data_IF_008314120187
#
_entry.id   IF_008314120187
#
_cell.length_a   1.000
_cell.length_b   1.000
_cell.length_c   1.000
_cell.angle_alpha   90.00
_cell.angle_beta   90.00
_cell.angle_gamma   90.00
#
_symmetry.space_group_name_H-M   'P 1'
#
loop_
_entity.id
_entity.type
_entity.pdbx_description
1 polymer ?
#
# COMPACT_ATOMS: atom_id res chain seq x y z
N UNK A 1 -30.56 19.02 -40.74
CA UNK A 1 -28.86 18.38 -40.43
C UNK A 1 -28.79 19.62 -38.99
N UNK A 2 -28.76 19.05 -38.49
CA UNK A 2 -28.56 18.89 -37.05
C UNK A 2 -27.08 18.96 -36.86
N UNK A 3 -25.69 19.96 -36.40
CA UNK A 3 -24.66 19.58 -36.10
C UNK A 3 -24.32 19.11 -34.69
N UNK A 4 -24.73 17.98 -34.68
CA UNK A 4 -23.88 17.49 -32.95
C UNK A 4 -21.94 17.74 -33.04
N UNK A 5 -21.96 18.94 -33.08
CA UNK A 5 -20.69 19.85 -32.36
C UNK A 5 -20.51 18.57 -30.95
N UNK A 6 -19.66 17.49 -31.54
CA UNK A 6 -18.71 16.74 -30.37
C UNK A 6 -17.65 17.50 -29.81
N UNK A 7 -18.80 18.11 -28.58
CA UNK A 7 -17.64 18.99 -27.86
C UNK A 7 -16.71 18.01 -26.82
N UNK A 8 -15.26 17.49 -27.24
CA UNK A 8 -14.23 16.86 -26.64
C UNK A 8 -13.96 17.85 -25.62
N UNK A 9 -14.91 17.63 -24.14
CA UNK A 9 -14.35 18.64 -23.24
C UNK A 9 -12.81 17.99 -22.92
N UNK A 10 -11.95 18.82 -22.78
CA UNK A 10 -10.60 18.69 -22.21
C UNK A 10 -10.56 18.64 -20.53
N UNK A 11 -10.80 17.34 -20.20
CA UNK A 11 -10.52 16.98 -18.43
C UNK A 11 -9.76 18.08 -18.14
N UNK A 12 -9.98 19.13 -17.03
CA UNK A 12 -9.03 19.69 -16.65
C UNK A 12 -7.98 19.61 -15.77
N UNK A 13 -7.06 19.36 -16.57
CA UNK A 13 -5.40 18.67 -15.76
C UNK A 13 -5.49 18.79 -14.00
N UNK A 14 -5.89 20.19 -13.89
CA UNK A 14 -6.07 20.99 -12.53
C UNK A 14 -6.90 19.93 -11.37
N UNK A 15 -8.39 19.27 -12.17
CA UNK A 15 -9.01 17.72 -11.36
C UNK A 15 -8.30 17.25 -11.20
N UNK A 16 -7.55 16.78 -12.09
CA UNK A 16 -6.79 14.90 -12.15
C UNK A 16 -5.49 15.12 -11.23
N UNK A 17 -5.16 16.36 -11.28
CA UNK A 17 -4.07 16.44 -9.95
C UNK A 17 -4.42 17.08 -8.55
N UNK A 18 -5.77 17.59 -8.42
CA UNK A 18 -6.31 17.68 -7.33
C UNK A 18 -6.33 16.18 -6.35
N UNK A 19 -7.23 15.09 -7.76
CA UNK A 19 -7.77 14.24 -7.01
C UNK A 19 -6.38 13.49 -6.52
N UNK A 20 -5.25 13.27 -7.50
CA UNK A 20 -3.87 12.54 -7.30
C UNK A 20 -3.27 13.29 -5.67
N UNK A 21 -3.39 14.37 -5.59
CA UNK A 21 -2.79 15.14 -4.69
C UNK A 21 -3.77 14.63 -2.87
N UNK A 22 -4.47 14.33 -3.29
CA UNK A 22 -6.04 14.20 -1.93
C UNK A 22 -5.20 12.85 -1.91
N UNK A 23 -5.28 11.76 -3.21
CA UNK A 23 -4.85 10.04 -2.59
C UNK A 23 -3.78 9.95 -1.83
N UNK A 24 -2.63 10.79 -2.30
CA UNK A 24 -1.30 11.28 -1.76
C UNK A 24 -1.24 11.30 -0.47
N UNK A 25 -2.06 12.55 -0.42
CA UNK A 25 -2.17 12.87 0.91
C UNK A 25 -2.70 11.91 2.13
N UNK A 26 -4.23 11.30 1.55
CA UNK A 26 -4.45 10.35 2.37
C UNK A 26 -3.88 8.62 2.76
N UNK A 27 -2.64 8.94 1.71
CA UNK A 27 -1.96 7.67 1.98
C UNK A 27 -0.81 7.94 2.92
N UNK A 28 -0.12 9.63 2.69
CA UNK A 28 0.31 9.74 3.92
C UNK A 28 0.14 9.53 4.93
N UNK A 29 -0.68 10.42 5.16
CA UNK A 29 -1.17 10.56 6.22
C UNK A 29 -2.01 9.00 7.50
N UNK A 30 -2.25 7.91 6.38
CA UNK A 30 -2.42 6.31 7.03
C UNK A 30 -0.80 5.85 7.36
N UNK A 31 0.26 5.99 6.00
CA UNK A 31 1.51 5.74 6.55
C UNK A 31 1.62 5.96 8.08
N UNK A 32 1.44 7.79 8.42
CA UNK A 32 2.36 8.38 9.59
C UNK A 32 1.40 7.25 10.71
N UNK A 33 0.34 7.60 10.81
CA UNK A 33 -0.71 6.55 11.45
C UNK A 33 -0.10 5.08 11.51
N UNK A 34 0.38 4.92 10.84
CA UNK A 34 0.86 3.19 10.95
C UNK A 34 2.64 3.81 11.56
N UNK A 35 3.20 4.50 11.38
CA UNK A 35 4.53 4.86 11.79
C UNK A 35 4.50 5.20 13.50
N UNK A 36 3.69 6.02 13.42
CA UNK A 36 3.31 6.53 15.21
C UNK A 36 2.82 5.44 15.94
N UNK A 37 1.88 4.62 15.60
CA UNK A 37 1.63 2.97 16.60
C UNK A 37 2.94 2.22 16.17
N UNK A 38 3.38 2.01 15.61
CA UNK A 38 4.42 0.85 15.29
C UNK A 38 5.82 1.72 16.14
N UNK A 39 6.12 3.06 16.49
CA UNK A 39 7.09 3.45 17.24
C UNK A 39 6.79 3.27 18.64
N UNK A 40 5.37 4.25 18.86
CA UNK A 40 4.95 4.02 20.35
C UNK A 40 4.31 2.45 21.21
N UNK A 41 3.80 1.61 20.21
CA UNK A 41 3.22 1.00 20.81
C UNK A 41 4.39 -0.07 21.80
N UNK A 42 5.94 -0.40 20.95
CA UNK A 42 6.76 -1.09 22.39
C UNK A 42 7.22 -0.05 23.26
N UNK A 43 7.10 1.81 23.50
CA UNK A 43 7.35 2.07 24.31
C UNK A 43 6.42 2.33 25.31
N UNK A 44 4.92 1.75 25.38
CA UNK A 44 3.84 1.94 25.92
C UNK A 44 3.64 1.33 27.07
N UNK A 45 4.28 0.33 27.25
CA UNK A 45 4.25 -0.59 28.52
C UNK A 45 2.76 -1.89 27.56
N UNK A 46 2.30 -1.48 26.60
CA UNK A 46 1.03 -2.03 25.82
C UNK A 46 1.78 -3.50 25.27
N UNK A 47 2.70 -3.18 24.59
CA UNK A 47 3.59 -4.32 24.19
C UNK A 47 4.04 -5.22 24.97
N UNK A 48 4.15 -4.98 25.73
CA UNK A 48 4.54 -6.03 26.77
C UNK A 48 3.65 -6.76 27.28
N UNK A 49 2.59 -6.48 27.95
CA UNK A 49 1.15 -7.04 28.38
C UNK A 49 0.34 -7.90 26.94
N UNK A 50 0.40 -7.35 25.74
CA UNK A 50 0.32 -8.02 24.58
C UNK A 50 1.45 -9.37 24.51
N UNK A 51 2.57 -9.13 24.39
CA UNK A 51 3.26 -10.24 23.55
C UNK A 51 4.26 -10.95 24.44
N UNK A 52 4.08 -10.54 26.14
CA UNK A 52 5.09 -10.83 27.02
C UNK A 52 4.27 -11.77 28.18
N UNK A 53 4.03 -12.99 27.95
CA UNK A 53 3.13 -13.75 28.77
C UNK A 53 4.18 -13.48 30.52
N UNK A 54 3.10 -14.22 31.65
CA UNK A 54 3.82 -13.85 32.90
C UNK A 54 4.83 -14.60 33.28
N UNK A 55 5.06 -15.76 32.38
CA UNK A 55 6.13 -16.44 32.50
C UNK A 55 7.67 -16.40 31.99
N UNK A 56 7.38 -14.22 31.07
CA UNK A 56 8.52 -13.92 30.54
C UNK A 56 8.09 -14.36 29.13
N UNK A 57 8.18 -15.34 28.65
CA UNK A 57 7.82 -15.85 27.33
C UNK A 57 7.47 -15.04 26.39
N UNK A 58 8.00 -14.50 24.85
CA UNK A 58 7.46 -14.39 23.74
C UNK A 58 6.26 -14.67 23.23
N UNK A 59 4.90 -14.22 23.20
CA UNK A 59 4.09 -14.73 22.27
C UNK A 59 3.91 -14.46 20.83
N UNK A 60 3.73 -15.09 19.54
CA UNK A 60 3.45 -14.69 18.49
C UNK A 60 1.85 -14.26 18.53
N UNK A 61 1.15 -14.91 19.22
CA UNK A 61 -0.35 -15.23 18.72
C UNK A 61 -1.19 -13.35 18.68
N UNK A 62 -0.61 -12.45 19.80
CA UNK A 62 -1.15 -11.31 19.31
C UNK A 62 -0.89 -10.72 18.03
N UNK A 63 0.04 -10.71 17.20
CA UNK A 63 0.72 -10.87 15.60
C UNK A 63 -0.27 -11.63 15.18
N UNK A 64 -0.52 -12.78 14.82
CA UNK A 64 -1.35 -13.32 14.10
C UNK A 64 -2.38 -13.00 14.12
N UNK A 65 -3.34 -12.51 14.96
CA UNK A 65 -4.38 -12.35 15.62
C UNK A 65 -4.67 -10.77 14.47
N UNK A 66 -3.68 -10.05 15.13
CA UNK A 66 -3.65 -8.98 14.16
C UNK A 66 -3.49 -8.36 12.54
N UNK A 67 -2.33 -9.67 11.79
CA UNK A 67 -2.83 -10.14 10.90
C UNK A 67 -4.15 -10.89 10.04
N UNK A 68 -4.29 -11.48 10.70
CA UNK A 68 -5.60 -11.98 10.28
C UNK A 68 -6.73 -10.81 10.39
N UNK A 69 -6.91 -10.04 11.38
CA UNK A 69 -7.86 -8.71 11.77
C UNK A 69 -7.36 -7.85 10.27
N UNK A 70 -6.18 -7.21 10.07
CA UNK A 70 -5.54 -6.54 8.56
C UNK A 70 -6.31 -7.01 7.69
N UNK A 71 -5.94 -8.19 7.26
CA UNK A 71 -6.86 -9.01 5.80
C UNK A 71 -7.97 -8.76 6.24
N UNK A 72 -8.63 -9.33 7.20
CA UNK A 72 -10.15 -9.55 7.24
C UNK A 72 -10.62 -7.44 6.79
N UNK A 73 -10.67 -6.63 7.52
CA UNK A 73 -10.64 -5.15 7.29
C UNK A 73 -10.47 -4.57 6.04
N UNK A 74 -9.30 -4.88 5.05
CA UNK A 74 -8.26 -4.58 3.78
C UNK A 74 -9.53 -5.18 3.04
N UNK A 75 -9.63 -6.70 2.84
CA UNK A 75 -10.65 -7.54 2.36
C UNK A 75 -12.15 -6.98 2.15
N UNK A 76 -12.55 -6.87 3.61
CA UNK A 76 -13.90 -5.95 3.99
C UNK A 76 -14.19 -4.66 3.06
N UNK A 77 -13.16 -3.84 3.53
CA UNK A 77 -12.93 -2.42 2.70
C UNK A 77 -13.04 -2.55 1.29
N UNK A 78 -12.09 -3.34 0.94
CA UNK A 78 -12.31 -3.61 -1.14
C UNK A 78 -13.52 -3.85 -1.33
N UNK A 79 -14.04 -4.55 -0.82
CA UNK A 79 -15.23 -5.45 -1.29
C UNK A 79 -16.55 -4.49 -0.75
N UNK A 80 -16.70 -3.55 -0.64
CA UNK A 80 -17.80 -2.66 0.32
C UNK A 80 -17.91 -1.44 -0.03
N UNK A 81 -16.43 -0.88 -0.92
CA UNK A 81 -15.87 0.49 -0.67
C UNK A 81 -16.66 1.48 -1.72
N UNK A 82 -17.15 0.86 -2.82
CA UNK A 82 -18.88 1.65 -3.43
C UNK A 82 -19.94 1.88 -2.20
N UNK A 83 -20.31 1.05 -1.48
CA UNK A 83 -21.56 1.00 -0.89
C UNK A 83 -21.59 1.21 0.76
N UNK A 84 -20.31 2.29 1.14
CA UNK A 84 -20.03 2.34 2.08
C UNK A 84 -19.86 3.64 1.95
N UNK A 85 -20.39 5.00 2.89
CA UNK A 85 -20.28 6.05 2.87
C UNK A 85 -18.74 6.25 3.70
N UNK A 86 -18.31 7.65 2.77
CA UNK A 86 -16.85 8.36 2.96
C UNK A 86 -16.20 7.92 4.23
N UNK A 87 -17.27 7.88 5.58
CA UNK A 87 -16.27 8.33 7.14
C UNK A 87 -16.02 7.29 7.38
N UNK A 88 -17.27 6.03 6.94
CA UNK A 88 -17.31 4.57 7.41
C UNK A 88 -15.46 4.00 6.15
N UNK A 89 -15.77 4.14 5.01
CA UNK A 89 -14.49 4.02 4.76
C UNK A 89 -13.03 4.28 5.51
N UNK A 90 -12.88 5.49 5.45
CA UNK A 90 -11.96 6.63 6.24
C UNK A 90 -11.80 5.77 7.63
N UNK A 91 -12.88 5.51 8.49
CA UNK A 91 -12.19 4.85 9.66
C UNK A 91 -11.82 3.30 9.44
N UNK A 92 -12.13 2.52 8.71
CA UNK A 92 -11.60 1.37 8.25
C UNK A 92 -10.17 1.49 7.93
N UNK A 93 -9.92 2.77 7.02
CA UNK A 93 -8.38 2.68 6.62
C UNK A 93 -7.54 3.22 7.91
N UNK A 94 -8.53 4.16 8.71
CA UNK A 94 -7.59 4.24 9.88
C UNK A 94 -7.05 2.94 10.70
N UNK A 95 -8.22 2.53 10.97
CA UNK A 95 -8.24 1.31 11.78
C UNK A 95 -6.95 0.19 11.29
N UNK A 96 -7.52 -0.14 9.81
CA UNK A 96 -6.05 -1.01 9.09
C UNK A 96 -4.83 -0.24 9.22
N UNK A 97 -4.70 1.00 9.35
CA UNK A 97 -3.37 1.73 9.37
C UNK A 97 -2.75 1.21 10.78
N UNK A 98 -3.63 1.59 11.71
CA UNK A 98 -3.15 1.03 13.47
C UNK A 98 -3.05 -0.34 13.35
N UNK A 99 -3.55 -1.17 13.24
CA UNK A 99 -3.34 -2.85 12.66
C UNK A 99 -2.13 -3.23 12.10
N UNK A 100 -2.01 -2.20 10.79
CA UNK A 100 -0.34 -2.26 10.26
C UNK A 100 0.74 -1.96 11.11
N UNK A 101 0.52 -0.69 11.87
CA UNK A 101 1.03 -0.56 13.04
C UNK A 101 1.94 -1.34 14.11
N UNK A 102 0.72 -1.83 14.62
CA UNK A 102 1.50 -3.23 15.31
C UNK A 102 1.68 -4.30 14.96
N UNK A 103 1.32 -4.55 13.61
CA UNK A 103 2.32 -5.64 13.30
C UNK A 103 3.89 -4.98 12.77
N UNK A 104 3.63 -3.92 12.32
CA UNK A 104 5.10 -3.14 12.04
C UNK A 104 5.70 -3.00 13.48
N UNK A 105 5.48 -2.99 14.72
CA UNK A 105 5.96 -2.81 15.89
C UNK A 105 7.10 -3.44 16.06
N UNK A 106 6.67 -4.98 16.03
CA UNK A 106 8.24 -6.11 15.59
C UNK A 106 9.59 -5.52 15.31
N UNK A 107 9.31 -4.86 14.15
CA UNK A 107 10.32 -4.24 13.44
C UNK A 107 11.46 -3.79 14.56
N UNK A 108 10.72 -2.81 14.99
CA UNK A 108 11.24 -1.57 15.97
C UNK A 108 12.18 -2.57 17.42
N UNK A 109 11.98 -3.39 17.36
CA UNK A 109 12.80 -4.22 18.42
C UNK A 109 13.60 -5.25 18.12
N UNK A 110 13.38 -5.84 16.10
CA UNK A 110 15.04 -6.54 15.77
C UNK A 110 15.76 -5.44 14.97
N UNK A 111 15.52 -4.37 15.02
CA UNK A 111 16.54 -3.18 13.97
C UNK A 111 16.42 -2.14 14.33
N UNK A 112 17.85 -1.53 14.47
CA UNK A 112 18.18 0.09 15.12
C UNK A 112 17.06 0.85 14.39
N UNK A 113 16.41 1.96 14.88
CA UNK A 113 15.98 3.13 14.40
C UNK A 113 15.95 3.55 13.06
N UNK A 114 17.55 4.19 13.40
CA UNK A 114 18.50 4.55 11.97
C UNK A 114 18.69 3.61 10.74
N UNK A 115 18.33 2.61 10.82
CA UNK A 115 18.73 1.69 10.06
C UNK A 115 17.30 1.28 9.44
N UNK A 116 16.03 1.55 10.11
CA UNK A 116 14.73 1.39 9.77
C UNK A 116 14.14 3.15 9.08
N UNK A 117 14.68 4.13 9.40
CA UNK A 117 14.65 5.26 9.19
C UNK A 117 15.47 5.68 7.65
N UNK A 118 16.80 4.99 7.28
CA UNK A 118 16.72 4.97 6.34
C UNK A 118 16.45 3.78 5.22
N UNK A 119 16.01 3.51 5.60
CA UNK A 119 15.27 2.30 4.89
C UNK A 119 14.10 3.10 4.32
N UNK A 120 13.14 3.59 4.96
CA UNK A 120 11.81 4.26 4.83
C UNK A 120 12.84 5.73 3.52
N UNK A 121 13.85 6.14 4.09
CA UNK A 121 13.41 7.33 3.30
C UNK A 121 13.92 7.19 1.86
N UNK A 122 14.81 5.77 1.45
CA UNK A 122 15.13 5.17 0.10
C UNK A 122 13.64 4.78 -0.51
N UNK A 123 13.20 3.76 0.33
CA UNK A 123 12.05 3.48 -0.38
C UNK A 123 11.05 4.66 -0.85
N UNK A 124 10.79 5.80 0.41
CA UNK A 124 10.08 7.04 -0.12
C UNK A 124 10.33 7.48 -1.20
N UNK A 125 11.62 7.76 -1.28
CA UNK A 125 12.08 7.92 -3.13
C UNK A 125 12.23 7.58 -3.89
N UNK A 126 12.57 6.01 -3.86
CA UNK A 126 11.76 5.22 -4.81
C UNK A 126 10.33 5.26 -5.34
N UNK A 127 9.95 4.86 -4.02
CA UNK A 127 8.09 5.66 -4.74
C UNK A 127 7.63 6.85 -5.40
N UNK A 128 8.49 7.81 -4.87
CA UNK A 128 8.07 8.91 -5.28
C UNK A 128 8.88 8.92 -7.14
N UNK A 129 9.58 8.84 -7.07
CA UNK A 129 10.48 8.58 -8.31
C UNK A 129 9.34 7.69 -9.28
N UNK A 130 9.33 6.71 -8.83
CA UNK A 130 8.58 5.48 -9.81
C UNK A 130 6.89 6.18 -10.19
N UNK A 131 6.39 6.76 -8.75
CA UNK A 131 4.63 7.35 -9.58
C UNK A 131 5.08 8.30 -10.14
N UNK A 132 6.03 9.15 -9.87
CA UNK A 132 6.07 10.34 -11.27
C UNK A 132 6.39 9.28 -12.48
N UNK A 133 7.17 9.03 -13.22
CA UNK A 133 7.28 8.34 -14.08
C UNK A 133 5.70 7.23 -14.79
N UNK A 134 5.33 6.87 -13.31
CA UNK A 134 4.18 6.12 -14.19
C UNK A 134 2.87 7.53 -14.64
N UNK A 135 2.84 8.46 -13.85
CA UNK A 135 2.06 10.01 -13.82
C UNK A 135 2.28 10.33 -14.89
N UNK A 136 3.64 10.53 -15.60
CA UNK A 136 4.29 11.37 -16.82
C UNK A 136 4.20 10.60 -17.87
N UNK A 137 4.40 9.59 -18.09
CA UNK A 137 4.19 7.94 -19.28
C UNK A 137 3.07 7.91 -20.23
N UNK A 138 2.89 8.01 -21.49
CA UNK A 138 2.21 7.89 -21.97
C UNK A 138 1.49 6.62 -22.56
N UNK A 139 2.08 5.44 -22.08
CA UNK A 139 2.63 4.11 -22.59
C UNK A 139 0.91 3.92 -21.56
N UNK A 140 0.10 2.99 -22.22
CA UNK A 140 -0.40 2.28 -21.96
C UNK A 140 0.03 0.75 -21.15
N UNK A 141 -0.11 0.88 -19.78
CA UNK A 141 0.66 0.30 -18.81
C UNK A 141 -0.41 -0.91 -18.33
N UNK A 142 -1.72 -0.95 -19.07
CA UNK A 142 -2.41 -1.81 -18.63
C UNK A 142 -2.21 -3.37 -19.06
N UNK A 143 -1.54 -3.31 -19.94
CA UNK A 143 -0.70 -4.90 -20.72
C UNK A 143 0.22 -5.48 -19.43
N UNK A 144 0.81 -4.71 -18.59
CA UNK A 144 1.74 -4.87 -18.36
C UNK A 144 1.12 -5.67 -16.34
N UNK A 145 0.18 -5.03 -16.47
CA UNK A 145 -0.48 -5.49 -14.80
C UNK A 145 -0.68 -6.75 -14.60
N UNK A 146 -1.07 -7.91 -15.57
CA UNK A 146 -1.24 -8.99 -15.70
C UNK A 146 -0.16 -9.64 -15.64
N UNK A 147 0.94 -9.25 -15.91
CA UNK A 147 2.53 -10.10 -15.92
C UNK A 147 3.29 -9.42 -14.86
N UNK A 148 2.73 -7.99 -14.00
CA UNK A 148 3.47 -8.01 -12.61
C UNK A 148 2.28 -8.77 -11.63
N UNK A 149 1.21 -8.86 -11.77
CA UNK A 149 0.23 -9.66 -10.95
C UNK A 149 1.11 -11.48 -11.01
N UNK A 150 1.07 -12.08 -12.27
CA UNK A 150 1.86 -13.36 -12.41
C UNK A 150 3.28 -13.01 -11.38
N UNK A 151 4.23 -12.32 -11.57
CA UNK A 151 5.65 -12.22 -11.04
C UNK A 151 5.15 -11.70 -9.33
N UNK A 152 4.31 -11.36 -9.06
CA UNK A 152 4.06 -11.20 -7.52
C UNK A 152 3.41 -12.41 -7.00
N UNK A 153 2.48 -13.14 -7.53
CA UNK A 153 2.21 -14.54 -7.02
C UNK A 153 3.03 -15.75 -6.81
N UNK A 154 4.37 -15.20 -8.09
CA UNK A 154 5.14 -16.34 -7.87
C UNK A 154 6.06 -15.91 -7.10
N UNK A 155 6.60 -15.10 -6.50
CA UNK A 155 7.63 -14.21 -5.35
C UNK A 155 6.76 -14.48 -4.43
N UNK A 156 5.70 -14.20 -4.01
CA UNK A 156 4.80 -15.35 -3.15
C UNK A 156 5.21 -16.64 -2.59
N UNK A 157 4.80 -17.05 -3.74
CA UNK A 157 5.13 -18.47 -3.49
C UNK A 157 6.49 -19.18 -3.29
N UNK A 158 7.73 -18.04 -3.95
CA UNK A 158 8.98 -18.78 -3.79
C UNK A 158 9.39 -18.16 -2.61
N UNK A 159 8.78 -17.11 -2.17
CA UNK A 159 9.08 -16.70 -0.87
C UNK A 159 8.30 -18.29 0.35
N UNK A 160 7.35 -18.45 0.47
CA UNK A 160 6.30 -19.56 0.90
C UNK A 160 7.66 -20.76 0.58
N UNK A 161 8.00 -21.13 -0.48
CA UNK A 161 8.89 -22.07 -0.83
C UNK A 161 10.47 -21.56 -0.04
N UNK A 162 10.58 -20.80 -0.21
CA UNK A 162 12.05 -20.71 0.55
C UNK A 162 12.18 -20.43 2.12
N UNK A 163 11.07 -20.37 2.55
CA UNK A 163 10.44 -20.71 4.07
C UNK A 163 11.00 -21.69 4.87
N UNK A 164 10.80 -23.12 4.12
CA UNK A 164 10.77 -24.46 4.40
C UNK A 164 12.53 -25.04 4.28
N UNK A 165 12.68 -23.94 2.87
CA UNK A 165 14.05 -24.63 2.32
C UNK A 165 15.35 -23.65 2.95
N UNK A 166 15.12 -22.75 3.61
CA UNK A 166 16.20 -21.57 4.12
C UNK A 166 17.41 -21.37 3.21
N UNK A 167 17.40 -21.23 1.99
CA UNK A 167 18.07 -21.16 1.25
C UNK A 167 18.36 -19.34 1.04
N UNK A 168 19.56 -19.01 1.30
CA UNK A 168 20.54 -17.88 1.28
C UNK A 168 20.68 -17.09 0.13
N UNK A 169 20.80 -18.02 -0.97
CA UNK A 169 20.95 -17.58 -2.53
C UNK A 169 19.30 -16.60 -2.70
N UNK A 170 18.49 -18.46 -2.56
CA UNK A 170 17.13 -17.73 -3.07
C UNK A 170 16.22 -16.21 -2.02
N UNK A 171 16.63 -16.12 -1.00
CA UNK A 171 16.13 -14.87 0.16
C UNK A 171 16.62 -13.52 -0.82
N UNK A 172 18.25 -13.75 -1.11
CA UNK A 172 18.54 -12.60 -1.87
C UNK A 172 17.97 -12.53 -3.22
N UNK A 173 17.96 -13.56 -4.40
CA UNK A 173 17.21 -13.67 -5.38
C UNK A 173 15.49 -12.97 -5.66
N UNK A 174 14.90 -13.68 -4.61
CA UNK A 174 13.97 -13.04 -4.13
C UNK A 174 13.63 -11.44 -3.68
N UNK A 175 14.40 -11.15 -3.05
CA UNK A 175 14.49 -9.78 -2.34
C UNK A 175 14.71 -8.69 -3.97
N UNK A 176 15.94 -8.88 -4.81
CA UNK A 176 16.29 -8.38 -5.84
C UNK A 176 14.78 -8.14 -6.65
N UNK A 177 14.13 -9.29 -7.38
CA UNK A 177 12.88 -9.56 -7.76
C UNK A 177 12.09 -8.96 -7.47
N UNK A 178 11.66 -8.71 -5.91
CA UNK A 178 10.99 -8.37 -5.98
C UNK A 178 11.02 -7.07 -5.71
N UNK A 179 11.91 -6.12 -5.20
CA UNK A 179 12.05 -4.90 -6.05
C UNK A 179 11.86 -4.29 -6.64
N UNK A 180 12.19 -5.15 -8.04
CA UNK A 180 12.32 -4.78 -9.56
C UNK A 180 10.92 -4.87 -9.84
N UNK A 181 9.46 -5.89 -9.05
CA UNK A 181 8.00 -6.29 -9.42
C UNK A 181 7.32 -5.02 -8.78
N UNK A 182 7.88 -4.27 -7.58
CA UNK A 182 7.18 -3.69 -6.66
C UNK A 182 7.20 -2.42 -7.16
N UNK A 183 8.46 -1.81 -7.79
CA UNK A 183 8.86 -0.74 -8.89
C UNK A 183 7.84 -0.63 -9.92
N UNK A 184 7.55 -2.04 -10.79
CA UNK A 184 6.54 -2.20 -11.63
C UNK A 184 5.18 -1.71 -11.40
N UNK A 185 4.89 -2.17 -10.06
CA UNK A 185 3.69 -2.25 -10.10
C UNK A 185 3.17 -0.62 -9.52
N UNK A 186 4.62 -0.30 -8.66
CA UNK A 186 3.99 1.18 -8.48
C UNK A 186 3.65 2.34 -9.86
N UNK A 187 4.70 2.17 -11.05
CA UNK A 187 4.42 2.51 -12.14
C UNK A 187 3.20 2.60 -12.40
N UNK A 188 2.43 1.14 -12.77
CA UNK A 188 1.32 0.72 -13.21
C UNK A 188 0.26 1.37 -12.37
N UNK A 189 0.36 0.81 -10.93
CA UNK A 189 -0.82 1.33 -10.18
C UNK A 189 -1.23 2.90 -10.52
N UNK A 190 -0.05 3.63 -10.60
CA UNK A 190 0.11 5.23 -10.40
C UNK A 190 -1.08 5.69 -11.72
N UNK A 191 0.06 4.85 -12.94
CA UNK A 191 -0.83 5.03 -14.32
C UNK A 191 -1.69 4.63 -14.45
N UNK A 192 -2.49 3.31 -13.92
CA UNK A 192 -4.00 3.34 -14.13
C UNK A 192 -5.10 4.01 -12.94
N UNK A 193 -4.42 4.52 -11.74
CA UNK A 193 -4.93 5.75 -10.75
C UNK A 193 -5.30 7.20 -11.84
N UNK A 194 -4.35 7.11 -12.88
CA UNK A 194 -4.08 8.42 -13.90
C UNK A 194 -5.31 8.12 -14.54
N UNK A 195 -5.28 6.89 -15.41
CA UNK A 195 -6.44 6.61 -16.00
C UNK A 195 -7.68 6.72 -15.49
N UNK A 196 -8.46 6.37 -14.34
CA UNK A 196 -9.31 6.53 -13.62
C UNK A 196 -9.66 7.70 -13.46
N UNK A 197 -8.98 8.39 -13.21
CA UNK A 197 -9.19 10.24 -13.03
C UNK A 197 -9.99 10.45 -14.22
N UNK A 198 -9.40 10.03 -15.53
CA UNK A 198 -9.45 10.89 -16.57
C UNK A 198 -10.79 10.29 -17.02
N UNK A 199 -11.44 9.00 -16.74
CA UNK A 199 -12.48 8.72 -16.81
C UNK A 199 -13.53 8.76 -16.18
N UNK A 200 -13.30 9.02 -14.79
CA UNK A 200 -14.51 9.26 -14.37
C UNK A 200 -15.03 11.10 -13.96
N UNK A 201 -13.54 11.73 -14.20
CA UNK A 201 -14.32 13.04 -14.56
C UNK A 201 -15.09 13.92 -15.35
N UNK A 202 -14.89 12.86 -16.42
CA UNK A 202 -15.88 13.02 -17.75
C UNK A 202 -17.40 12.56 -16.63
N UNK A 203 -17.37 11.83 -16.11
CA UNK A 203 -18.62 11.02 -15.35
C UNK A 203 -19.35 11.78 -14.28
N UNK A 204 -18.56 12.34 -13.68
CA UNK A 204 -18.81 13.67 -12.60
C UNK A 204 -19.13 14.85 -12.72
N UNK A 205 -19.33 15.18 -14.10
CA UNK A 205 -20.19 16.56 -14.66
C UNK A 205 -21.52 16.07 -15.08
N UNK A 206 -21.86 14.90 -15.80
CA UNK A 206 -23.35 14.51 -16.26
C UNK A 206 -24.36 14.33 -14.87
N UNK A 207 -24.30 14.44 -13.65
CA UNK A 207 -24.85 14.86 -12.47
C UNK A 207 -25.71 15.97 -11.81
#
# INVERSE_FOLDING_TARGET
>A
MENYSTTTRVIDQSVVSALFKSTYLQMAAALAVTALTAYFLPQSGLFERLFIKADGTITMAPMWVAIIAELGVVMWLSARLFAMSMTKATLLFILYSVLNGVTMSMIFLLYEPMSIAITFAVTAGMFLVTSLVGYVTRMDMSKFGSIFMMLLVGLIIATLVNMFLGSETMYWVITYVGVIVFVGLTAFDTNKLKQIYLQHGEAGEMG
#
